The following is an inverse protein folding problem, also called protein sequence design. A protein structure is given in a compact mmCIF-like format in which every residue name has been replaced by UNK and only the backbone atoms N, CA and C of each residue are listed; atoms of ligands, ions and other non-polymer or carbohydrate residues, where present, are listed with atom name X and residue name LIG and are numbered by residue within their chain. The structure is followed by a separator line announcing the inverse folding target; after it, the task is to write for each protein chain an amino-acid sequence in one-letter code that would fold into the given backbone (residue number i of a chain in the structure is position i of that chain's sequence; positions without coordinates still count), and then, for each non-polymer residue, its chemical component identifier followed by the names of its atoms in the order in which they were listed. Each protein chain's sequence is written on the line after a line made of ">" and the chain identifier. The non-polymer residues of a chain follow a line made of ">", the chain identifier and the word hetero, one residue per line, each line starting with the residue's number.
data_IF_319949036193
#
_entry.id   IF_319949036193
#
_cell.length_a   1.000
_cell.length_b   1.000
_cell.length_c   1.000
_cell.angle_alpha   90.00
_cell.angle_beta   90.00
_cell.angle_gamma   90.00
#
_symmetry.space_group_name_H-M   'P 1'
#
loop_
_entity.id
_entity.type
_entity.pdbx_description
1 polymer ?
#
# COMPACT_ATOMS: atom_id res chain seq x y z
N UNK A 1 -4.21 -1.69 -15.96
CA UNK A 1 -3.30 -1.85 -14.73
C UNK A 1 -2.79 -2.39 -14.01
N UNK A 2 -2.49 -3.69 -14.53
CA UNK A 2 -1.25 -4.14 -13.94
C UNK A 2 0.47 -3.81 -13.68
N UNK A 3 0.32 -3.02 -15.04
CA UNK A 3 2.16 -2.52 -15.28
C UNK A 3 2.12 -0.91 -14.41
N UNK A 4 0.87 -0.21 -14.23
CA UNK A 4 0.67 0.97 -13.57
C UNK A 4 0.51 0.68 -12.49
N UNK A 5 0.38 -0.64 -11.85
CA UNK A 5 0.29 -1.02 -10.10
C UNK A 5 1.55 -1.57 -10.16
N UNK A 6 2.22 -2.28 -10.40
CA UNK A 6 3.78 -2.65 -10.56
C UNK A 6 4.29 -1.35 -10.80
N UNK A 7 4.64 -1.08 -11.39
CA UNK A 7 5.65 0.74 -11.30
C UNK A 7 5.30 1.54 -10.34
N UNK A 8 4.23 2.17 -9.54
CA UNK A 8 3.98 2.40 -8.42
C UNK A 8 4.54 1.84 -7.16
N UNK A 9 4.20 0.38 -7.32
CA UNK A 9 4.88 -0.35 -6.15
C UNK A 9 6.52 -0.43 -5.80
N UNK A 10 6.91 -0.70 -7.23
CA UNK A 10 8.29 -0.37 -7.37
C UNK A 10 8.91 0.83 -6.84
N UNK A 11 8.39 1.81 -7.53
CA UNK A 11 8.81 3.15 -7.19
C UNK A 11 8.31 3.47 -5.41
N UNK A 12 7.34 2.92 -4.48
CA UNK A 12 7.28 2.84 -3.32
C UNK A 12 8.56 2.01 -2.77
N UNK A 13 8.60 1.01 -3.04
CA UNK A 13 9.72 0.26 -2.68
C UNK A 13 11.12 1.28 -2.05
N UNK A 14 11.21 2.01 -3.60
CA UNK A 14 12.43 2.25 -3.53
C UNK A 14 12.44 3.94 -2.79
N UNK A 15 11.37 3.90 -3.21
CA UNK A 15 11.24 5.08 -1.90
C UNK A 15 11.36 4.59 -0.40
N UNK A 16 10.62 3.76 0.01
CA UNK A 16 11.04 3.06 1.19
C UNK A 16 12.47 2.51 1.80
N UNK A 17 13.33 2.37 0.83
CA UNK A 17 14.45 2.19 1.33
C UNK A 17 15.27 3.25 1.17
N UNK A 18 14.95 4.28 0.16
CA UNK A 18 15.95 5.37 0.45
C UNK A 18 15.30 6.54 1.33
N UNK A 19 14.43 6.35 2.89
CA UNK A 19 13.48 6.97 3.35
C UNK A 19 14.79 6.66 4.66
N UNK A 20 14.97 5.96 5.39
CA UNK A 20 16.20 5.72 6.28
C UNK A 20 17.43 6.46 6.37
N UNK A 21 18.23 6.46 4.55
CA UNK A 21 19.90 7.34 4.37
C UNK A 21 19.08 8.51 4.44
N UNK A 22 17.88 9.30 4.52
CA UNK A 22 18.08 10.58 4.23
C UNK A 22 17.76 11.67 5.39
N UNK A 23 19.05 12.25 6.07
CA UNK A 23 18.42 12.69 6.84
C UNK A 23 18.67 14.07 6.78
N UNK A 24 18.10 14.79 5.37
CA UNK A 24 17.93 16.25 4.95
C UNK A 24 16.39 16.26 4.50
N UNK A 25 15.51 17.26 5.60
CA UNK A 25 14.17 17.23 5.26
C UNK A 25 13.71 17.96 4.19
N UNK A 26 14.84 18.56 3.15
CA UNK A 26 13.92 18.82 1.57
C UNK A 26 13.98 17.49 0.75
N UNK A 27 15.20 16.73 1.01
CA UNK A 27 14.73 15.11 0.05
C UNK A 27 13.88 14.17 0.25
N UNK A 28 13.44 14.24 1.85
CA UNK A 28 12.36 13.39 2.09
C UNK A 28 11.09 13.63 1.66
N UNK A 29 10.90 14.51 0.78
CA UNK A 29 9.57 15.12 -0.31
C UNK A 29 9.33 14.12 -1.42
N UNK A 30 10.46 13.49 -1.83
CA UNK A 30 10.66 12.85 -3.01
C UNK A 30 9.98 11.22 -2.93
N UNK A 31 10.66 10.85 -2.02
CA UNK A 31 10.12 9.46 -1.58
C UNK A 31 8.38 9.25 -0.98
N UNK A 32 8.14 10.68 -0.01
CA UNK A 32 7.39 10.64 0.11
C UNK A 32 6.03 10.69 -0.94
N UNK A 33 6.43 11.55 -2.07
CA UNK A 33 5.75 11.77 -3.41
C UNK A 33 5.15 10.35 -3.95
N UNK A 34 6.73 9.26 -3.86
CA UNK A 34 6.74 8.25 -4.51
C UNK A 34 5.60 6.98 -3.37
N UNK A 35 5.98 7.25 -2.17
CA UNK A 35 4.60 6.65 -1.72
C UNK A 35 3.29 6.91 -1.83
N UNK A 36 2.70 8.17 -1.74
CA UNK A 36 1.68 8.61 -2.05
C UNK A 36 0.87 7.96 -3.36
N UNK A 37 1.76 8.22 -4.56
CA UNK A 37 1.01 7.60 -5.85
C UNK A 37 0.86 6.09 -5.85
N UNK A 38 1.71 5.00 -5.21
CA UNK A 38 1.55 3.89 -4.85
C UNK A 38 0.67 3.99 -3.76
N UNK A 39 0.14 4.20 -2.98
CA UNK A 39 -0.96 4.13 -1.96
C UNK A 39 -1.92 4.70 -2.41
N UNK A 40 -2.35 5.79 -3.32
CA UNK A 40 -3.55 5.86 -4.06
C UNK A 40 -3.75 4.91 -5.20
N UNK A 41 -3.24 4.28 -5.85
CA UNK A 41 -3.70 3.26 -6.53
C UNK A 41 -4.10 1.96 -5.81
N UNK A 42 -3.19 2.07 -4.78
CA UNK A 42 -3.50 0.70 -3.75
C UNK A 42 -5.03 0.55 -3.30
N UNK A 43 -5.14 1.81 -2.97
CA UNK A 43 -6.94 2.26 -2.32
C UNK A 43 -7.75 2.31 -3.66
N UNK A 44 -7.37 3.28 -4.59
CA UNK A 44 -8.02 3.70 -5.24
C UNK A 44 -8.57 2.83 -6.05
N UNK A 45 -8.32 1.85 -6.45
CA UNK A 45 -8.85 0.71 -7.74
C UNK A 45 -9.85 -0.39 -6.98
N UNK A 46 -9.83 -0.84 -5.64
CA UNK A 46 -10.54 -1.72 -5.36
C UNK A 46 -11.86 -0.65 -4.67
N UNK A 47 -11.83 0.34 -3.99
CA UNK A 47 -13.36 0.79 -3.94
C UNK A 47 -13.77 1.96 -5.21
N UNK A 48 -13.31 1.93 -6.58
CA UNK A 48 -13.78 2.68 -7.70
C UNK A 48 -14.43 0.80 -8.77
N UNK A 49 -13.89 0.01 -7.75
CA UNK A 49 -14.69 -1.09 -8.90
C UNK A 49 -15.64 -1.47 -7.74
N UNK A 50 -15.37 -1.40 -6.79
CA UNK A 50 -16.89 -1.90 -5.47
C UNK A 50 -18.21 -0.37 -6.35
N UNK A 51 -17.70 0.77 -6.06
CA UNK A 51 -18.70 1.72 -6.09
C UNK A 51 -19.17 1.56 -7.74
N UNK A 52 -19.00 1.20 -8.28
CA UNK A 52 -19.58 1.01 -10.09
C UNK A 52 -21.01 0.07 -9.84
N UNK A 53 -20.77 -0.70 -8.97
CA UNK A 53 -21.48 -1.63 -8.78
C UNK A 53 -22.89 -2.14 -7.81
N UNK A 54 -22.81 -0.86 -6.68
CA UNK A 54 -23.48 -0.43 -5.95
C UNK A 54 -24.87 -0.23 -6.42
N UNK A 55 -26.36 -0.06 -6.24
CA UNK A 55 -27.39 0.18 -6.41
C UNK A 55 -27.78 1.42 -5.72
N UNK A 56 -28.25 2.65 -6.05
CA UNK A 56 -28.47 4.03 -5.76
C UNK A 56 -28.91 3.95 -4.43
N UNK A 57 -29.94 3.36 -4.13
CA UNK A 57 -30.96 3.17 -3.22
C UNK A 57 -30.54 2.67 -1.56
N UNK A 58 -29.31 2.31 -1.57
CA UNK A 58 -28.24 1.34 -0.21
C UNK A 58 -26.92 2.05 -0.22
N UNK A 59 -26.40 2.94 -1.16
CA UNK A 59 -25.32 3.70 -0.97
C UNK A 59 -24.47 3.95 0.17
N UNK A 60 -24.87 4.17 0.99
CA UNK A 60 -24.57 4.89 2.64
C UNK A 60 -24.51 3.27 3.15
N UNK A 61 -25.05 2.23 2.93
CA UNK A 61 -24.73 1.04 4.01
C UNK A 61 -23.67 0.52 3.23
N UNK A 62 -23.51 0.21 1.91
CA UNK A 62 -22.42 -0.73 1.25
C UNK A 62 -20.99 0.03 1.29
N UNK A 63 -21.30 1.82 1.45
CA UNK A 63 -19.86 2.21 1.62
C UNK A 63 -19.30 1.99 2.83
N UNK A 64 -20.41 2.28 3.85
CA UNK A 64 -20.13 1.79 5.40
C UNK A 64 -19.18 0.35 5.29
N UNK A 65 -19.92 -0.48 4.52
CA UNK A 65 -19.33 -1.96 4.67
C UNK A 65 -17.55 -1.40 4.09
N UNK A 66 -17.43 -1.05 2.85
CA UNK A 66 -16.44 -0.87 2.32
C UNK A 66 -15.22 -0.36 2.84
N UNK A 67 -15.76 0.55 4.02
CA UNK A 67 -14.94 1.62 4.64
C UNK A 67 -14.47 0.33 5.65
N UNK A 68 -15.00 -0.16 6.72
CA UNK A 68 -14.80 -1.28 7.59
C UNK A 68 -13.99 -2.64 7.33
N UNK A 69 -13.94 -2.96 5.86
CA UNK A 69 -13.34 -3.91 5.63
C UNK A 69 -11.45 -3.27 5.19
N UNK A 70 -11.90 -2.20 5.16
CA UNK A 70 -10.12 -1.23 4.72
C UNK A 70 -9.45 -1.22 6.70
N UNK A 71 -10.66 -0.52 7.55
CA UNK A 71 -10.08 0.16 8.83
C UNK A 71 -9.90 -1.19 9.21
N UNK A 72 -10.63 -2.27 9.55
CA UNK A 72 -10.43 -3.36 10.35
C UNK A 72 -9.04 -3.73 9.80
N UNK A 73 -8.50 -4.30 8.89
CA UNK A 73 -7.23 -4.99 9.20
C UNK A 73 -6.32 -3.83 9.49
N UNK A 74 -6.23 -2.63 8.77
CA UNK A 74 -5.64 -1.42 9.56
C UNK A 74 -4.85 -1.27 10.73
N UNK A 75 -6.52 -1.18 11.78
CA UNK A 75 -6.44 -1.26 12.91
C UNK A 75 -5.63 -2.67 13.47
N UNK A 76 -5.52 -3.66 13.26
CA UNK A 76 -5.27 -5.14 13.48
C UNK A 76 -3.68 -4.99 12.87
N UNK A 77 -2.93 -4.21 11.83
CA UNK A 77 -1.64 -4.24 11.27
C UNK A 77 -1.43 -2.94 12.32
N UNK A 78 -2.07 -2.18 12.61
CA UNK A 78 -1.20 -1.20 13.76
C UNK A 78 -1.21 -1.68 14.89
N UNK A 79 -1.80 -2.36 15.39
CA UNK A 79 -1.71 -3.14 16.75
C UNK A 79 -0.71 -4.35 17.02
N UNK A 80 -0.74 -4.94 15.88
CA UNK A 80 0.30 -5.88 15.62
C UNK A 80 2.12 -5.31 15.58
N UNK A 81 2.03 -4.64 14.71
CA UNK A 81 3.18 -3.86 14.04
C UNK A 81 3.89 -3.13 15.28
N UNK A 82 3.11 -3.02 16.43
CA UNK A 82 4.17 -2.59 17.60
C UNK A 82 4.74 -3.63 17.90
N UNK A 83 4.23 -4.67 18.17
CA UNK A 83 5.09 -5.98 18.84
C UNK A 83 5.86 -6.24 17.84
N UNK A 84 5.91 -6.37 16.12
CA UNK A 84 6.33 -6.97 15.28
C UNK A 84 7.46 -6.00 15.49
N UNK A 85 7.85 -4.64 15.88
CA UNK A 85 8.89 -3.98 15.77
C UNK A 85 9.77 -3.49 17.38
N UNK A 86 8.96 -4.30 18.08
CA UNK A 86 9.85 -4.15 19.20
C UNK A 86 10.66 -5.59 19.82
N UNK A 87 10.04 -6.97 18.81
CA UNK A 87 10.18 -8.02 19.02
C UNK A 87 11.80 -8.47 17.72
N UNK A 88 10.89 -8.52 16.56
CA UNK A 88 11.51 -8.74 15.48
C UNK A 88 12.46 -7.59 15.14
N UNK A 89 12.71 -6.51 15.00
CA UNK A 89 13.35 -5.39 14.61
C UNK A 89 14.23 -4.39 15.93
N UNK A 90 14.37 -5.04 16.91
CA UNK A 90 15.06 -4.87 18.20
C UNK A 90 15.07 -3.02 18.17
N UNK A 91 13.18 -2.73 17.78
CA UNK A 91 12.49 -1.26 17.98
C UNK A 91 13.96 -0.24 17.03
N UNK A 92 14.37 -0.24 16.21
CA UNK A 92 14.62 0.57 15.21
C UNK A 92 13.75 0.56 14.13
N UNK A 93 12.78 1.86 14.18
CA UNK A 93 12.07 2.45 12.75
C UNK A 93 12.76 2.27 11.58
N UNK A 94 13.89 1.94 11.17
CA UNK A 94 14.72 2.70 10.01
C UNK A 94 14.60 0.78 9.74
N UNK A 95 15.14 -0.30 10.52
CA UNK A 95 14.95 -1.10 10.03
C UNK A 95 13.11 -2.26 9.61
N UNK A 96 12.86 -1.05 10.24
CA UNK A 96 11.14 -1.47 9.56
C UNK A 96 10.50 -0.84 8.57
N UNK A 97 11.45 0.28 8.01
CA UNK A 97 10.69 0.83 7.04
C UNK A 97 11.88 0.14 5.62
N UNK A 98 13.17 -0.02 6.05
CA UNK A 98 13.89 -0.95 5.27
C UNK A 98 13.48 -2.64 5.06
N UNK A 99 12.31 -2.50 5.61
CA UNK A 99 12.12 -4.12 5.57
C UNK A 99 10.83 -4.15 5.09
N UNK A 100 10.19 -3.27 4.99
CA UNK A 100 8.48 -2.83 4.57
C UNK A 100 9.31 -2.54 2.53
N UNK A 101 10.07 -1.76 2.66
CA UNK A 101 10.84 -1.38 1.24
C UNK A 101 10.96 -2.87 0.57
N UNK A 102 11.72 -3.83 1.29
CA UNK A 102 11.98 -4.93 0.55
C UNK A 102 11.00 -5.74 0.39
N UNK A 103 9.85 -5.88 0.87
CA UNK A 103 9.16 -6.30 0.99
C UNK A 103 7.64 -5.88 -0.22
N UNK A 104 7.78 -4.73 -0.45
CA UNK A 104 7.38 -3.81 -1.84
C UNK A 104 7.74 -4.22 -2.67
N UNK A 105 8.85 -4.19 -2.63
CA UNK A 105 10.33 -4.49 -4.32
C UNK A 105 9.63 -5.87 -4.60
N UNK A 106 9.40 -7.04 -3.43
CA UNK A 106 9.11 -8.49 -3.42
C UNK A 106 7.75 -8.37 -3.92
N UNK A 107 7.05 -7.35 -3.78
CA UNK A 107 5.64 -7.44 -4.58
C UNK A 107 5.48 -6.65 -5.96
N UNK A 108 6.31 -5.96 -5.96
CA UNK A 108 6.46 -5.32 -7.04
C UNK A 108 6.83 -6.72 -8.59
N UNK A 109 7.80 -7.62 -7.78
CA UNK A 109 8.38 -8.83 -8.28
C UNK A 109 7.61 -10.07 -8.41
N UNK A 110 6.69 -10.38 -7.53
CA UNK A 110 5.41 -11.19 -7.72
C UNK A 110 4.02 -10.41 -8.43
N UNK A 111 3.66 -9.34 -8.39
CA UNK A 111 2.89 -8.66 -9.39
C UNK A 111 3.38 -8.86 -11.08
N UNK A 112 4.47 -9.26 -11.47
CA UNK A 112 4.74 -9.58 -12.94
C UNK A 112 4.30 -10.70 -12.72
N UNK A 113 4.51 -12.06 -11.90
CA UNK A 113 3.85 -13.34 -11.98
C UNK A 113 2.08 -13.44 -11.99
N UNK A 114 1.56 -12.18 -12.02
CA UNK A 114 0.15 -12.34 -11.75
C UNK A 114 -0.38 -12.27 -13.08
N UNK A 115 -0.50 -13.73 -13.42
CA UNK A 115 -1.40 -13.72 -14.96
C UNK A 115 -2.79 -12.77 -15.08
N UNK A 116 -3.17 -11.48 -15.96
CA UNK A 116 -4.63 -10.92 -16.08
C UNK A 116 -5.09 -11.52 -16.21
N UNK A 117 -5.97 -11.97 -15.45
CA UNK A 117 -7.63 -12.63 -15.53
C UNK A 117 -7.82 -11.39 -16.88
N UNK A 118 -8.31 -11.41 -17.62
CA UNK A 118 -9.15 -10.84 -19.19
C UNK A 118 -10.60 -10.64 -18.10
N UNK A 119 -10.57 -8.92 -17.48
CA UNK A 119 -11.94 -8.84 -17.22
C UNK A 119 -12.74 -8.49 -18.80
N UNK A 120 -13.03 -9.08 -19.30
CA UNK A 120 -13.97 -9.12 -20.43
C UNK A 120 -14.11 -7.97 -21.09
N UNK A 121 -13.61 -8.02 -22.53
CA UNK A 121 -14.39 -7.52 -23.34
C UNK A 121 -15.58 -8.19 -23.98
#
# INVERSE_FOLDING_TARGET
>A
PNIVHMVCLLLTGISFLAFPLITNKYVLFFPIIGYGIGWASIMGIPYLMVVSEIPKERYGVYMGIINMMIVIPMIIQNLSFGFILKHFLNNDARLAVNFAGILLLMASVCTLFIKPKKTFS
#
